data_IF_419211072602
#
_entry.id   IF_419211072602
#
_cell.length_a   1.000
_cell.length_b   1.000
_cell.length_c   1.000
_cell.angle_alpha   90.00
_cell.angle_beta   90.00
_cell.angle_gamma   90.00
#
_symmetry.space_group_name_H-M   'P 1'
#
loop_
_entity.id
_entity.type
_entity.pdbx_description
1 polymer ?
#
# COMPACT_ATOMS: atom_id res chain seq x y z
N UNK A 1 -2.76 21.15 -30.99
CA UNK A 1 -1.47 21.24 -29.75
C UNK A 1 -1.45 23.01 -30.01
N UNK A 2 -1.98 23.76 -28.90
CA UNK A 2 -1.97 25.27 -29.08
C UNK A 2 -0.24 25.43 -28.44
N UNK A 3 0.16 26.31 -28.52
CA UNK A 3 1.58 26.90 -27.42
C UNK A 3 1.30 27.54 -26.31
N UNK A 4 1.31 26.62 -25.30
CA UNK A 4 1.27 26.76 -23.91
C UNK A 4 -0.09 25.89 -23.01
N UNK A 5 -0.55 24.74 -24.19
CA UNK A 5 -1.15 23.75 -23.93
C UNK A 5 -0.30 23.09 -22.84
N UNK A 6 -0.89 22.70 -20.96
CA UNK A 6 -0.34 22.51 -20.47
C UNK A 6 -0.65 20.54 -21.26
N UNK A 7 0.67 19.65 -20.86
CA UNK A 7 0.40 18.42 -20.96
C UNK A 7 -0.15 17.53 -19.83
N UNK A 8 -1.73 17.05 -20.16
CA UNK A 8 -2.10 16.15 -18.79
C UNK A 8 -0.85 15.07 -18.48
N UNK A 9 -1.17 14.36 -17.67
CA UNK A 9 -0.64 12.99 -17.25
C UNK A 9 -0.18 12.43 -18.08
N UNK A 10 1.09 11.81 -18.37
CA UNK A 10 1.67 11.07 -19.74
C UNK A 10 1.69 9.36 -19.06
N UNK A 11 1.43 9.30 -17.95
CA UNK A 11 1.32 7.91 -17.26
C UNK A 11 0.70 7.02 -18.20
N UNK A 12 0.76 5.80 -18.46
CA UNK A 12 0.28 4.96 -19.18
C UNK A 12 -0.67 4.19 -18.02
N UNK A 13 -2.06 4.39 -18.42
CA UNK A 13 -3.31 3.45 -17.88
C UNK A 13 -3.26 1.98 -18.17
N UNK A 14 -2.61 1.85 -19.19
CA UNK A 14 -2.76 -0.04 -19.35
C UNK A 14 -1.58 -0.14 -20.07
N UNK A 15 -1.12 -1.46 -19.83
CA UNK A 15 0.48 -1.52 -20.37
C UNK A 15 -0.02 -3.24 -20.80
N UNK A 16 0.09 -3.61 -22.08
CA UNK A 16 -0.44 -4.77 -22.39
C UNK A 16 1.25 -5.51 -22.92
N UNK A 17 1.58 -6.87 -21.75
CA UNK A 17 2.59 -7.41 -22.39
C UNK A 17 2.21 -8.41 -23.00
N UNK A 18 2.85 -8.86 -24.09
CA UNK A 18 2.47 -10.37 -25.11
C UNK A 18 3.31 -12.00 -23.75
N UNK A 19 2.17 -12.46 -24.10
CA UNK A 19 1.84 -13.66 -23.20
C UNK A 19 1.86 -13.77 -21.35
N UNK A 20 1.86 -12.61 -20.84
CA UNK A 20 1.83 -12.54 -19.55
C UNK A 20 0.12 -11.88 -19.33
N UNK A 21 0.12 -10.81 -20.08
CA UNK A 21 -1.46 -10.06 -20.17
C UNK A 21 -1.47 -8.75 -19.70
N UNK A 22 -2.14 -8.24 -19.09
CA UNK A 22 -2.60 -6.84 -18.88
C UNK A 22 -2.12 -6.14 -17.22
N UNK A 23 -1.96 -4.89 -17.07
CA UNK A 23 -1.51 -4.08 -16.22
C UNK A 23 -2.21 -2.88 -16.22
N UNK A 24 -2.54 -2.75 -14.98
CA UNK A 24 -3.53 -1.41 -14.92
C UNK A 24 -2.75 -0.41 -14.08
N UNK A 25 -3.30 1.03 -14.37
CA UNK A 25 -2.15 1.76 -13.31
C UNK A 25 -3.53 2.69 -12.85
N UNK A 26 -3.20 3.33 -11.60
CA UNK A 26 -4.42 4.44 -11.56
C UNK A 26 -4.03 5.21 -10.75
N UNK A 27 -4.43 6.35 -10.27
CA UNK A 27 -4.22 7.16 -8.88
C UNK A 27 -4.31 6.20 -7.56
N UNK A 28 -5.55 5.54 -7.55
CA UNK A 28 -5.81 4.34 -6.91
C UNK A 28 -6.24 3.31 -7.16
N UNK A 29 -6.55 2.92 -6.25
CA UNK A 29 -7.24 0.68 -6.79
C UNK A 29 -8.35 1.38 -7.80
N UNK A 30 -9.24 1.75 -7.33
CA UNK A 30 -10.55 2.24 -8.12
C UNK A 30 -10.26 2.51 -9.47
N UNK A 31 -9.86 3.51 -9.63
CA UNK A 31 -9.11 4.00 -11.19
C UNK A 31 -8.33 2.93 -11.88
N UNK A 32 -7.15 2.21 -11.53
CA UNK A 32 -6.70 1.34 -11.95
C UNK A 32 -8.06 0.15 -12.52
N UNK A 33 -9.19 -0.09 -11.89
CA UNK A 33 -9.84 -1.28 -12.07
C UNK A 33 -10.99 -0.75 -12.98
N UNK A 34 -11.45 0.49 -12.74
CA UNK A 34 -12.28 0.85 -13.74
C UNK A 34 -11.33 0.90 -15.29
N UNK A 35 -10.43 1.39 -15.54
CA UNK A 35 -9.51 1.15 -16.84
C UNK A 35 -9.13 -0.08 -17.19
N UNK A 36 -9.37 -1.18 -16.40
CA UNK A 36 -9.22 -2.39 -16.58
C UNK A 36 -10.44 -2.95 -17.12
N UNK A 37 -11.82 -2.83 -16.63
CA UNK A 37 -13.11 -3.33 -17.09
C UNK A 37 -13.05 -2.36 -18.86
N UNK A 38 -12.89 -1.21 -18.54
CA UNK A 38 -13.02 -0.35 -19.90
C UNK A 38 -12.19 -0.93 -21.40
N UNK A 39 -11.19 -1.57 -20.36
CA UNK A 39 -10.10 -1.81 -22.02
C UNK A 39 -10.78 -3.60 -22.08
N UNK A 40 -11.11 -4.41 -20.98
CA UNK A 40 -11.99 -5.80 -21.34
C UNK A 40 -13.23 -5.29 -22.34
N UNK A 41 -13.61 -4.17 -21.83
CA UNK A 41 -14.94 -4.20 -23.26
C UNK A 41 -14.51 -3.52 -24.59
N UNK A 42 -13.13 -2.75 -24.60
CA UNK A 42 -12.34 -2.54 -25.49
C UNK A 42 -12.36 -3.59 -26.60
N UNK A 43 -11.25 -4.66 -26.09
CA UNK A 43 -10.97 -5.27 -26.60
C UNK A 43 -12.29 -6.30 -27.09
N UNK A 44 -13.12 -6.83 -26.33
CA UNK A 44 -14.47 -7.58 -27.07
C UNK A 44 -15.10 -6.54 -28.49
N UNK A 45 -15.37 -5.22 -28.25
CA UNK A 45 -15.54 -4.39 -29.60
C UNK A 45 -14.35 -4.82 -30.75
N UNK A 46 -13.25 -4.76 -30.34
CA UNK A 46 -12.58 -4.84 -31.02
C UNK A 46 -12.35 -6.02 -32.14
N UNK A 47 -12.40 -7.19 -31.15
CA UNK A 47 -12.45 -8.74 -31.93
C UNK A 47 -14.06 -8.53 -32.62
N UNK A 48 -14.55 -7.93 -32.04
CA UNK A 48 -15.99 -7.95 -32.42
C UNK A 48 -16.25 -7.77 -34.36
N UNK A 49 -15.38 -6.16 -34.09
CA UNK A 49 -15.48 -5.49 -35.55
C UNK A 49 -14.82 -6.14 -36.81
N UNK A 50 -13.23 -6.76 -35.52
CA UNK A 50 -12.78 -7.71 -36.73
C UNK A 50 -13.59 -8.85 -37.42
N UNK A 51 -14.35 -9.44 -37.11
CA UNK A 51 -15.33 -10.80 -37.43
C UNK A 51 -15.88 -9.80 -38.80
N UNK A 52 -16.45 -8.73 -38.57
CA UNK A 52 -17.81 -8.27 -39.36
C UNK A 52 -16.59 -6.95 -40.44
N UNK A 53 -15.55 -6.61 -40.31
CA UNK A 53 -14.77 -5.79 -40.99
C UNK A 53 -13.70 -5.82 -40.28
N UNK A 54 -12.39 -4.18 -40.58
CA UNK A 54 -11.81 -4.06 -40.14
C UNK A 54 -12.08 -3.25 -38.87
N UNK A 55 -11.82 -3.14 -38.13
CA UNK A 55 -11.38 -2.41 -36.75
C UNK A 55 -10.29 -1.10 -37.27
N UNK A 56 -11.40 0.19 -36.75
CA UNK A 56 -10.75 1.69 -37.51
C UNK A 56 -10.35 2.21 -35.97
N UNK A 57 -9.19 2.35 -35.75
CA UNK A 57 -8.66 3.23 -34.63
C UNK A 57 -9.48 5.01 -34.76
N UNK A 58 -9.34 5.89 -33.68
CA UNK A 58 -9.61 7.28 -33.64
C UNK A 58 -8.09 7.68 -34.14
N UNK A 59 -7.89 8.92 -35.34
CA UNK A 59 -6.95 9.60 -35.35
C UNK A 59 -6.27 10.06 -34.18
N UNK A 60 -4.97 11.13 -34.49
CA UNK A 60 -4.58 11.75 -33.22
C UNK A 60 -5.19 12.68 -32.99
N UNK A 61 -5.92 13.44 -33.92
CA UNK A 61 -6.69 14.62 -33.89
C UNK A 61 -7.93 14.69 -33.34
N UNK A 62 -8.91 13.04 -33.77
CA UNK A 62 -9.93 12.48 -33.07
C UNK A 62 -10.07 12.59 -31.30
N UNK A 63 -8.61 11.64 -31.48
CA UNK A 63 -8.12 11.65 -29.97
C UNK A 63 -8.17 12.67 -29.05
N UNK A 64 -7.05 13.77 -29.66
CA UNK A 64 -6.81 14.89 -28.57
C UNK A 64 -8.49 15.45 -28.49
N UNK A 65 -9.45 15.72 -29.50
CA UNK A 65 -10.63 16.58 -29.40
C UNK A 65 -11.33 15.64 -28.08
N UNK A 66 -11.33 14.24 -27.78
CA UNK A 66 -11.86 13.77 -26.83
C UNK A 66 -11.16 13.87 -25.48
N UNK A 67 -10.03 13.37 -25.50
CA UNK A 67 -8.98 13.89 -24.40
C UNK A 67 -9.40 15.13 -23.90
N UNK A 68 -9.50 16.10 -24.72
CA UNK A 68 -9.40 18.11 -24.32
C UNK A 68 -10.85 18.30 -24.41
N UNK A 69 -11.62 17.67 -24.44
CA UNK A 69 -13.04 17.93 -24.49
C UNK A 69 -13.78 19.12 -23.42
N UNK A 70 -13.74 20.21 -23.31
CA UNK A 70 -13.76 21.45 -22.48
C UNK A 70 -14.57 21.07 -21.17
N UNK A 71 -15.80 19.94 -21.58
CA UNK A 71 -17.02 19.46 -20.37
C UNK A 71 -16.07 18.92 -20.03
N UNK A 72 -15.00 17.48 -20.14
CA UNK A 72 -14.78 16.65 -19.35
C UNK A 72 -13.27 17.30 -18.43
N UNK A 73 -12.77 18.61 -18.78
CA UNK A 73 -11.90 19.04 -18.10
C UNK A 73 -12.40 19.95 -16.92
N UNK A 74 -13.45 20.41 -17.58
CA UNK A 74 -14.24 20.94 -16.90
C UNK A 74 -15.15 20.28 -15.27
N UNK A 75 -15.55 18.79 -15.75
CA UNK A 75 -15.85 17.76 -14.46
C UNK A 75 -14.15 17.44 -13.67
N UNK A 76 -12.91 16.92 -14.60
CA UNK A 76 -12.11 16.77 -13.53
C UNK A 76 -11.50 18.33 -12.71
N UNK A 77 -11.96 19.45 -12.85
CA UNK A 77 -11.91 20.16 -12.68
C UNK A 77 -12.46 20.40 -11.05
N UNK A 78 -13.44 19.76 -11.18
CA UNK A 78 -14.01 19.82 -9.77
C UNK A 78 -14.16 18.58 -9.05
N UNK A 79 -12.92 17.79 -9.09
CA UNK A 79 -12.88 16.52 -8.26
C UNK A 79 -11.68 17.27 -6.90
N UNK A 80 -12.18 17.24 -5.68
CA UNK A 80 -11.63 16.96 -4.81
C UNK A 80 -10.14 17.42 -4.64
N UNK A 81 -9.38 18.07 -3.75
CA UNK A 81 -8.29 18.27 -3.86
C UNK A 81 -7.35 16.72 -3.22
N UNK A 82 -5.99 16.23 -3.80
CA UNK A 82 -5.97 14.53 -3.28
C UNK A 82 -5.25 15.76 -1.85
N UNK A 83 -5.53 14.47 -0.87
CA UNK A 83 -4.90 14.58 0.30
C UNK A 83 -3.07 14.00 0.45
N UNK A 84 -2.72 14.58 1.17
CA UNK A 84 -1.04 14.05 1.91
C UNK A 84 -1.15 12.97 1.54
N UNK A 85 -1.69 11.83 1.62
CA UNK A 85 -0.99 10.38 1.46
C UNK A 85 -1.89 9.64 0.04
N UNK A 86 -2.40 10.64 -0.76
CA UNK A 86 -3.12 10.28 -1.88
C UNK A 86 -1.87 9.44 -2.87
N UNK A 87 -2.65 8.23 -3.65
CA UNK A 87 -1.21 7.57 -4.81
C UNK A 87 -0.28 7.02 -3.66
N UNK A 88 -0.05 7.06 -2.61
CA UNK A 88 0.78 5.85 -1.63
C UNK A 88 0.13 4.97 -1.06
N UNK A 89 1.28 4.11 -0.85
CA UNK A 89 1.13 2.39 -0.50
C UNK A 89 1.75 2.41 1.16
N UNK A 90 1.11 1.97 1.84
CA UNK A 90 1.96 2.16 3.48
C UNK A 90 1.77 1.19 3.65
N UNK A 91 2.77 0.03 4.23
CA UNK A 91 2.75 -0.87 5.03
C UNK A 91 2.91 -0.53 6.52
N UNK A 92 2.10 -2.07 7.42
CA UNK A 92 1.86 -1.75 8.28
C UNK A 92 2.41 -2.97 9.17
N UNK A 93 3.04 -3.29 9.83
CA UNK A 93 3.43 -4.46 10.82
C UNK A 93 2.77 -4.16 11.61
N UNK A 94 2.29 -5.03 12.27
CA UNK A 94 1.06 -5.75 13.67
C UNK A 94 0.02 -4.05 13.42
N UNK A 95 -0.37 -4.38 12.26
CA UNK A 95 -1.59 -3.62 11.52
C UNK A 95 -3.00 -3.75 12.54
N UNK A 96 -3.27 -4.84 13.19
CA UNK A 96 -4.30 -5.49 14.16
C UNK A 96 -4.21 -5.21 15.13
N UNK A 97 -2.83 -4.82 15.92
CA UNK A 97 -2.83 -4.47 17.10
C UNK A 97 -3.32 -3.01 17.32
N UNK A 98 -3.40 -2.32 18.67
CA UNK A 98 -4.49 -1.13 18.86
C UNK A 98 -3.46 0.20 18.45
N UNK A 99 -2.11 0.52 18.68
CA UNK A 99 -1.33 1.05 17.49
C UNK A 99 -1.41 0.94 16.11
N UNK A 100 -1.11 0.01 15.49
CA UNK A 100 -1.57 -0.35 14.48
C UNK A 100 -2.84 0.17 13.21
N UNK A 101 -3.74 -0.45 14.44
CA UNK A 101 -5.45 -0.13 14.01
C UNK A 101 -5.15 1.62 14.10
N UNK A 102 -4.94 2.13 14.76
CA UNK A 102 -5.15 3.42 14.59
C UNK A 102 -4.36 4.20 13.49
N UNK A 103 -3.14 3.97 13.76
CA UNK A 103 -2.23 4.39 12.68
C UNK A 103 -3.34 3.69 11.03
N UNK A 104 -3.39 2.52 10.97
CA UNK A 104 -4.13 2.17 9.46
C UNK A 104 -5.35 3.19 9.53
N UNK A 105 -6.34 3.60 10.14
CA UNK A 105 -7.25 4.41 9.88
C UNK A 105 -6.89 6.13 9.79
N UNK A 106 -5.71 6.19 10.27
CA UNK A 106 -4.94 7.64 10.01
C UNK A 106 -4.43 8.12 8.61
N UNK A 107 -3.75 6.52 7.97
CA UNK A 107 -2.94 6.80 6.71
C UNK A 107 -4.25 6.27 5.82
N UNK A 108 -5.15 6.13 6.11
CA UNK A 108 -6.81 5.60 5.24
C UNK A 108 -7.28 7.18 4.69
N UNK A 109 -7.52 7.82 5.91
CA UNK A 109 -8.35 9.04 6.42
C UNK A 109 -7.42 9.95 5.44
N UNK A 110 -6.00 10.40 5.58
CA UNK A 110 -5.29 11.36 4.71
C UNK A 110 -5.14 10.43 3.01
N UNK A 111 -5.26 9.41 2.72
CA UNK A 111 -5.33 9.64 1.22
C UNK A 111 -4.44 8.03 0.86
N UNK A 112 -3.59 7.30 1.61
CA UNK A 112 -2.94 6.08 1.55
C UNK A 112 -3.94 5.01 1.15
N UNK A 113 -3.42 3.81 0.85
CA UNK A 113 -3.65 2.71 0.35
C UNK A 113 -2.52 1.93 1.73
N UNK A 114 -3.32 0.81 2.10
CA UNK A 114 -2.66 0.27 3.86
C UNK A 114 -2.67 -1.21 3.71
N UNK A 115 -1.55 -1.64 3.80
CA UNK A 115 -1.37 -3.19 3.75
C UNK A 115 -1.39 -3.48 4.84
N UNK A 116 -2.21 -3.84 5.58
CA UNK A 116 -2.42 -4.44 7.19
C UNK A 116 -1.44 -6.24 7.35
N UNK A 117 -0.34 -5.93 7.63
CA UNK A 117 0.89 -6.71 8.14
C UNK A 117 0.38 -7.48 9.03
N UNK A 118 0.17 -8.59 9.87
CA UNK A 118 -0.26 -9.19 11.18
C UNK A 118 -0.10 -10.37 11.25
N UNK A 119 0.70 -11.52 12.55
CA UNK A 119 0.82 -12.61 12.63
C UNK A 119 -0.82 -13.20 13.39
N UNK A 120 -1.91 -12.31 13.61
CA UNK A 120 -3.07 -12.67 13.71
C UNK A 120 -4.04 -11.83 12.22
N UNK A 121 -4.16 -12.50 11.17
CA UNK A 121 -4.72 -12.37 9.89
C UNK A 121 -6.06 -12.40 10.20
N UNK A 122 -6.36 -13.10 11.05
CA UNK A 122 -8.15 -12.71 10.67
C UNK A 122 -8.45 -11.90 11.72
N UNK A 123 -7.60 -11.20 12.38
CA UNK A 123 -7.80 -9.62 13.23
C UNK A 123 -7.58 -8.52 11.79
N UNK A 124 -6.42 -8.99 10.99
CA UNK A 124 -6.61 -8.24 9.99
C UNK A 124 -7.15 -8.25 8.56
N UNK A 125 -7.96 -8.96 8.45
CA UNK A 125 -8.94 -9.64 7.77
C UNK A 125 -10.15 -8.40 8.01
N UNK A 126 -10.47 -8.56 9.38
CA UNK A 126 -11.20 -8.17 9.67
C UNK A 126 -11.76 -6.34 9.56
N UNK A 127 -10.45 -5.76 9.81
CA UNK A 127 -9.96 -4.57 9.80
C UNK A 127 -10.15 -4.15 8.43
N UNK A 128 -8.95 -5.06 7.88
CA UNK A 128 -9.27 -4.59 5.87
C UNK A 128 -10.89 -4.28 5.26
N UNK A 129 -11.68 -5.24 5.93
CA UNK A 129 -13.00 -5.71 5.74
C UNK A 129 -13.91 -4.14 6.18
N UNK A 130 -13.69 -3.71 7.04
CA UNK A 130 -14.20 -2.98 7.88
C UNK A 130 -13.72 -1.41 7.17
N UNK A 131 -12.59 -1.05 6.88
CA UNK A 131 -11.73 -0.03 6.23
C UNK A 131 -12.79 0.13 4.85
N UNK A 132 -12.62 -1.48 3.95
CA UNK A 132 -13.52 -1.44 2.51
C UNK A 132 -14.65 -0.88 2.45
N UNK A 133 -15.29 -1.23 3.86
CA UNK A 133 -17.04 -1.05 3.82
C UNK A 133 -16.87 0.43 3.92
N UNK A 134 -15.93 1.25 4.38
CA UNK A 134 -16.38 2.32 5.04
C UNK A 134 -15.95 3.40 4.28
N UNK A 135 -14.19 3.48 3.52
CA UNK A 135 -13.99 4.19 2.63
C UNK A 135 -13.55 3.79 1.32
N UNK A 136 -14.54 2.96 0.98
CA UNK A 136 -13.98 1.90 -0.52
C UNK A 136 -13.40 0.91 -0.89
N UNK A 137 -13.88 0.25 -1.89
CA UNK A 137 -12.79 -0.60 -2.67
C UNK A 137 -11.48 -0.70 -2.28
N UNK A 138 -10.81 -1.91 -1.75
CA UNK A 138 -9.54 -2.20 -1.81
C UNK A 138 -8.74 -1.13 -1.35
N UNK A 139 -9.31 0.03 -0.19
CA UNK A 139 -8.02 0.82 0.58
C UNK A 139 -7.20 -0.08 1.40
N UNK A 140 -7.95 -1.15 1.58
CA UNK A 140 -7.12 -1.74 3.12
C UNK A 140 -6.62 -3.35 2.54
N UNK A 141 -5.77 -3.83 2.20
CA UNK A 141 -5.20 -5.08 2.50
C UNK A 141 -4.84 -6.04 3.27
N UNK A 142 -5.82 -7.08 3.82
CA UNK A 142 -4.96 -8.16 4.99
C UNK A 142 -3.81 -8.77 4.33
N UNK A 143 -2.44 -9.46 5.19
CA UNK A 143 -1.63 -10.12 4.82
C UNK A 143 -0.95 -10.79 6.58
N UNK A 144 -0.80 -11.83 6.28
CA UNK A 144 -0.47 -12.55 7.37
C UNK A 144 0.93 -12.19 7.33
N UNK A 145 1.73 -12.11 8.79
CA UNK A 145 2.88 -12.39 8.69
C UNK A 145 3.30 -12.24 9.63
N UNK A 146 4.42 -12.92 9.82
CA UNK A 146 5.60 -13.32 11.17
C UNK A 146 6.55 -12.53 10.60
N UNK A 147 6.95 -11.70 11.55
CA UNK A 147 8.13 -10.39 11.28
C UNK A 147 9.24 -11.11 11.94
N UNK A 148 9.20 -12.20 12.50
CA UNK A 148 10.59 -13.02 13.01
C UNK A 148 10.60 -13.72 12.00
N UNK A 149 10.17 -14.47 10.63
CA UNK A 149 10.10 -15.03 9.72
C UNK A 149 10.44 -14.76 8.39
N UNK A 150 11.48 -14.75 7.73
CA UNK A 150 12.04 -13.63 7.07
C UNK A 150 11.57 -14.14 5.69
N UNK A 151 11.21 -15.44 5.15
CA UNK A 151 10.51 -16.17 4.12
C UNK A 151 8.91 -15.62 4.24
N UNK A 152 8.21 -15.20 5.52
CA UNK A 152 6.85 -14.49 5.53
C UNK A 152 7.13 -13.47 5.38
N UNK A 153 8.16 -12.67 5.53
CA UNK A 153 8.30 -11.31 5.31
C UNK A 153 8.31 -11.14 3.74
N UNK A 154 9.21 -11.69 3.31
CA UNK A 154 9.05 -11.37 1.48
C UNK A 154 7.89 -11.82 0.94
N UNK A 155 7.63 -12.88 1.20
CA UNK A 155 5.75 -13.25 1.03
C UNK A 155 5.13 -12.22 1.10
N UNK A 156 4.59 -11.80 2.50
CA UNK A 156 3.84 -10.21 2.13
C UNK A 156 4.06 -8.99 1.40
N UNK A 157 5.58 -9.07 1.70
CA UNK A 157 5.91 -7.49 0.78
C UNK A 157 5.68 -7.92 -0.88
N UNK A 158 5.85 -9.25 -1.11
CA UNK A 158 5.59 -9.81 -2.62
C UNK A 158 4.34 -9.44 -3.08
N UNK A 159 3.12 -10.12 -1.85
CA UNK A 159 1.78 -9.89 -2.33
C UNK A 159 1.29 -8.68 -2.13
N UNK A 160 1.71 -8.01 -1.66
CA UNK A 160 1.40 -5.85 -1.58
C UNK A 160 1.89 -5.18 -2.93
N UNK A 161 2.86 -5.98 -3.80
CA UNK A 161 3.29 -5.41 -4.70
C UNK A 161 2.57 -5.90 -5.81
N UNK A 162 2.20 -7.14 -6.10
CA UNK A 162 1.00 -7.05 -6.40
C UNK A 162 -0.45 -6.91 -6.26
N UNK A 163 -0.53 -6.42 -5.32
CA UNK A 163 -1.67 -6.00 -5.11
C UNK A 163 -1.78 -4.00 -5.12
N UNK A 164 -0.96 -3.12 -5.54
CA UNK A 164 -0.89 -2.50 -5.28
C UNK A 164 0.07 -1.61 -5.82
N UNK A 165 0.89 -2.66 -6.46
CA UNK A 165 2.40 -2.35 -7.24
C UNK A 165 3.36 -1.43 -6.40
N UNK A 166 3.90 -1.57 -5.46
CA UNK A 166 4.72 -1.13 -4.53
C UNK A 166 4.55 -0.62 -2.90
N UNK A 167 5.35 -0.28 -2.31
CA UNK A 167 5.32 0.55 -1.26
C UNK A 167 6.21 1.90 -0.90
N UNK A 168 5.15 2.82 -0.51
CA UNK A 168 5.94 3.92 -0.36
C UNK A 168 6.27 4.76 1.05
N UNK A 169 5.59 3.60 2.57
CA UNK A 169 5.50 4.07 3.78
C UNK A 169 5.78 2.50 4.43
N UNK A 170 6.97 2.80 5.40
CA UNK A 170 6.79 1.25 6.20
C UNK A 170 6.73 2.07 7.30
N UNK A 171 5.43 1.49 8.31
CA UNK A 171 5.35 1.46 9.33
C UNK A 171 5.47 0.26 10.36
N UNK A 172 6.70 0.57 10.96
CA UNK A 172 7.34 -0.95 11.65
C UNK A 172 7.05 -0.59 12.88
N UNK A 173 5.67 -1.27 13.05
CA UNK A 173 5.22 -1.26 14.27
C UNK A 173 4.86 -2.50 15.35
N UNK A 174 4.80 -3.96 14.59
CA UNK A 174 4.77 -4.86 15.38
C UNK A 174 5.95 -5.35 16.72
N UNK A 175 5.07 -5.54 17.30
CA UNK A 175 5.80 -5.44 18.86
C UNK A 175 5.11 -6.29 20.05
N UNK A 176 5.44 -6.51 20.69
CA UNK A 176 4.90 -7.02 21.74
C UNK A 176 5.11 -6.41 23.73
N UNK A 177 4.83 -7.11 24.62
CA UNK A 177 5.12 -5.88 25.81
C UNK A 177 5.20 -7.94 27.10
N UNK A 178 6.34 -8.26 26.94
CA UNK A 178 7.12 -9.04 28.18
C UNK A 178 7.98 -8.77 29.46
N UNK A 179 7.08 -8.54 30.15
CA UNK A 179 7.70 -8.22 31.17
C UNK A 179 7.77 -8.82 32.65
N UNK A 180 9.21 -9.29 32.95
CA UNK A 180 9.24 -10.05 34.26
C UNK A 180 10.26 -9.16 34.94
N UNK A 181 10.59 -9.46 36.39
CA UNK A 181 12.06 -8.96 37.18
C UNK A 181 13.01 -9.38 36.28
N UNK A 182 14.25 -8.94 36.63
CA UNK A 182 15.25 -8.87 35.58
C UNK A 182 16.10 -10.32 35.96
N UNK A 183 16.10 -11.23 37.52
CA UNK A 183 16.51 -12.04 37.63
C UNK A 183 15.56 -13.38 37.46
N UNK A 184 14.30 -13.14 37.61
CA UNK A 184 13.25 -14.20 36.83
C UNK A 184 13.18 -14.32 35.12
N UNK A 185 13.49 -13.01 34.48
CA UNK A 185 13.83 -13.28 33.18
C UNK A 185 14.37 -14.65 32.43
N UNK A 186 13.52 -15.39 31.40
CA UNK A 186 14.28 -16.62 30.73
C UNK A 186 14.75 -16.39 29.92
N UNK A 187 15.79 -17.20 29.14
CA UNK A 187 16.20 -16.91 28.10
C UNK A 187 14.79 -17.05 27.08
N UNK A 188 13.91 -17.70 26.95
CA UNK A 188 13.01 -17.56 25.77
C UNK A 188 12.06 -16.29 25.60
N UNK A 189 12.13 -15.62 26.78
CA UNK A 189 11.55 -14.17 27.22
C UNK A 189 12.45 -13.40 26.16
N UNK A 190 13.82 -13.61 26.73
CA UNK A 190 14.97 -12.44 26.21
C UNK A 190 14.96 -12.66 24.49
N UNK A 191 14.99 -13.84 24.53
CA UNK A 191 14.70 -14.36 22.48
C UNK A 191 13.53 -13.73 22.36
N UNK A 192 12.39 -13.73 22.51
CA UNK A 192 10.98 -13.54 21.77
C UNK A 192 11.02 -11.98 21.66
N UNK A 193 11.65 -11.36 23.07
CA UNK A 193 12.39 -9.54 22.55
C UNK A 193 13.08 -9.49 21.58
N UNK A 194 13.95 -9.80 21.63
CA UNK A 194 14.59 -9.83 20.19
C UNK A 194 14.66 -10.48 19.43
N UNK A 195 13.94 -11.26 18.92
CA UNK A 195 13.26 -11.82 17.66
C UNK A 195 12.36 -10.99 17.24
N UNK A 196 11.14 -10.45 17.91
CA UNK A 196 10.64 -9.77 17.08
C UNK A 196 11.01 -8.13 17.43
N UNK A 197 11.05 -7.78 18.43
CA UNK A 197 11.19 -5.89 18.62
C UNK A 197 13.07 -5.58 17.65
N UNK A 198 14.35 -6.19 17.74
CA UNK A 198 15.22 -6.05 16.94
C UNK A 198 15.20 -6.74 15.57
N UNK A 199 15.24 -8.28 15.58
CA UNK A 199 15.58 -9.12 14.46
C UNK A 199 14.30 -8.77 13.26
N UNK A 200 13.00 -8.93 13.90
CA UNK A 200 11.59 -8.63 13.39
C UNK A 200 12.12 -7.02 12.39
N UNK A 201 12.13 -6.41 13.01
CA UNK A 201 12.50 -4.90 12.54
C UNK A 201 13.51 -4.69 11.32
N UNK A 202 14.50 -6.04 12.04
CA UNK A 202 15.50 -5.43 10.78
C UNK A 202 15.06 -6.23 8.96
N UNK A 203 14.43 -7.32 9.19
CA UNK A 203 14.29 -7.93 8.83
C UNK A 203 12.89 -7.55 7.54
N UNK A 204 12.06 -6.84 8.12
CA UNK A 204 11.11 -6.31 7.34
C UNK A 204 11.79 -4.62 6.47
N UNK A 205 12.28 -3.86 7.64
CA UNK A 205 13.03 -2.51 6.99
C UNK A 205 14.26 -2.84 5.56
N UNK A 206 14.62 -4.05 5.83
CA UNK A 206 15.82 -4.60 4.93
C UNK A 206 14.95 -4.78 3.36
N UNK A 207 13.92 -5.86 3.79
CA UNK A 207 13.08 -5.85 2.55
C UNK A 207 12.73 -5.01 2.17
N UNK A 208 11.97 -3.84 3.19
CA UNK A 208 11.50 -2.73 2.24
C UNK A 208 11.83 -2.05 1.50
N UNK A 209 13.41 -1.79 2.02
CA UNK A 209 14.55 -0.82 1.83
C UNK A 209 14.85 -1.38 0.29
N UNK A 210 15.09 -2.66 0.16
CA UNK A 210 15.07 -3.27 -1.07
C UNK A 210 14.47 -2.93 -2.34
N UNK A 211 13.33 -2.87 -2.21
CA UNK A 211 11.57 -2.53 -3.00
C UNK A 211 11.84 -1.32 -3.13
N UNK A 212 12.23 -0.48 -2.04
CA UNK A 212 11.98 1.49 -2.26
C UNK A 212 13.55 1.94 -3.14
N UNK A 213 14.70 1.08 -2.79
CA UNK A 213 15.78 1.59 -4.00
C UNK A 213 15.23 0.97 -5.39
N UNK A 214 14.50 0.07 -5.39
CA UNK A 214 14.44 -0.74 -6.76
C UNK A 214 13.21 -0.26 -7.27
N UNK A 215 12.17 0.31 -6.75
CA UNK A 215 11.37 1.69 -7.49
C UNK A 215 11.71 2.76 -7.71
N UNK A 216 12.92 3.61 -7.12
CA UNK A 216 13.82 4.44 -7.26
C UNK A 216 12.88 6.19 -7.35
N UNK A 217 11.85 5.62 -6.68
CA UNK A 217 11.09 7.18 -6.21
C UNK A 217 11.37 7.57 -4.80
N UNK A 218 12.04 6.88 -3.84
CA UNK A 218 12.11 6.78 -2.63
C UNK A 218 11.02 6.20 -1.54
N UNK A 219 11.25 7.03 -0.16
CA UNK A 219 10.10 6.46 0.39
C UNK A 219 10.24 6.71 1.65
N UNK A 220 9.06 6.24 3.02
CA UNK A 220 9.29 6.82 4.13
C UNK A 220 9.46 5.47 5.19
N UNK A 221 10.72 5.49 6.19
CA UNK A 221 10.05 4.33 6.85
C UNK A 221 10.15 5.16 8.53
N UNK A 222 8.84 4.39 9.15
CA UNK A 222 9.04 4.75 10.55
C UNK A 222 9.10 3.53 11.59
N UNK A 223 9.82 3.88 12.68
CA UNK A 223 10.01 2.90 13.75
C UNK A 223 8.98 3.21 14.61
N UNK A 224 8.54 2.50 15.55
CA UNK A 224 7.83 2.77 16.42
C UNK A 224 8.28 2.01 18.01
N UNK A 225 8.81 3.00 18.40
CA UNK A 225 9.69 3.08 19.67
C UNK A 225 8.93 3.11 21.04
N UNK A 226 9.63 2.79 22.12
CA UNK A 226 9.19 2.98 23.45
C UNK A 226 9.71 4.21 24.05
N UNK A 227 9.34 4.61 24.74
CA UNK A 227 9.73 5.94 25.70
C UNK A 227 10.60 5.06 26.73
N UNK A 228 10.22 4.39 27.50
CA UNK A 228 10.95 3.41 28.02
C UNK A 228 12.79 2.88 27.63
N UNK A 229 12.70 3.50 26.39
CA UNK A 229 14.12 3.25 26.11
C UNK A 229 15.15 4.34 26.08
N UNK A 230 14.49 6.03 26.58
CA UNK A 230 14.77 7.08 26.95
C UNK A 230 15.20 7.66 27.69
N UNK A 231 14.03 6.80 28.66
CA UNK A 231 13.78 7.40 30.12
C UNK A 231 13.56 6.19 31.00
N UNK A 232 15.05 6.53 31.62
CA UNK A 232 15.22 5.57 33.26
C UNK A 232 14.08 5.89 34.32
N UNK A 233 12.92 5.08 34.54
CA UNK A 233 12.03 5.26 35.54
C UNK A 233 13.52 5.05 37.06
N UNK A 234 13.68 5.90 38.14
CA UNK A 234 13.68 5.70 38.75
C UNK A 234 13.45 4.71 39.62
N UNK A 235 14.00 3.36 40.03
CA UNK A 235 13.98 2.05 40.28
C UNK A 235 13.25 2.73 41.78
N UNK A 236 12.06 2.25 42.14
CA UNK A 236 11.29 3.14 43.79
C UNK A 236 11.57 2.22 44.66
N UNK A 237 12.87 2.65 45.07
CA UNK A 237 13.36 2.17 46.61
C UNK A 237 12.26 2.20 47.58
N UNK A 238 11.57 2.31 47.76
CA UNK A 238 10.36 2.28 48.92
C UNK A 238 9.31 1.02 48.79
N UNK A 239 9.77 0.00 47.87
CA UNK A 239 8.65 -0.99 47.65
C UNK A 239 9.80 -2.18 49.04
N UNK A 240 9.48 -2.44 49.95
CA UNK A 240 10.10 -3.74 50.45
C UNK A 240 9.12 -4.01 50.98
#
# INVERSE_FOLDING_TARGET
>A
KNEGDEIMETAPRIILIPGLGMINTGKDWKAANISEQLYHRAIAVMSGATVLGNFVSLNEEESYLIEYWPLELYKLSLAPPETEFSRQVAFVTGGAGGIGTATTYRLIEDGAHVVIADINLEGAENLAKEINDKYGWNRAFAVKMDVTKEEEVQAAIAASVREYGGIDILVNNAGLASSSPFEETTMDQWNLNINVLVTGYFLVAREVFKLMKDQGIGGNMVFIGSKNSIYHHPIDRHRR
#
